data_IF_673488509703
#
_entry.id   IF_673488509703
#
_cell.length_a   1.000
_cell.length_b   1.000
_cell.length_c   1.000
_cell.angle_alpha   90.00
_cell.angle_beta   90.00
_cell.angle_gamma   90.00
#
_symmetry.space_group_name_H-M   'P 1'
#
loop_
_entity.id
_entity.type
_entity.pdbx_description
1 polymer ?
#
# COMPACT_ATOMS: atom_id res chain seq x y z
N UNK A 1 16.81 -7.90 5.47
CA UNK A 1 16.06 -7.47 4.82
C UNK A 1 15.18 -7.84 3.59
N UNK A 2 14.12 -8.11 3.88
CA UNK A 2 13.77 -9.07 2.65
C UNK A 2 13.19 -8.14 1.81
N UNK A 3 13.39 -9.24 0.46
CA UNK A 3 12.79 -8.03 -0.34
C UNK A 3 11.65 -8.81 -1.20
N UNK A 4 10.50 -8.30 -1.48
CA UNK A 4 9.32 -8.83 -2.24
C UNK A 4 9.01 -8.71 -3.62
N UNK A 5 8.64 -9.28 -4.38
CA UNK A 5 8.20 -8.76 -5.94
C UNK A 5 6.58 -8.82 -6.13
N UNK A 6 5.84 -7.39 -6.13
CA UNK A 6 4.26 -7.91 -5.78
C UNK A 6 3.63 -7.74 -7.63
N UNK A 7 3.19 -9.25 -7.74
CA UNK A 7 2.35 -8.97 -9.01
C UNK A 7 0.85 -8.88 -9.27
N UNK A 8 0.65 -7.82 -7.90
CA UNK A 8 -0.49 -7.23 -8.22
C UNK A 8 -1.50 -8.18 -7.76
N UNK A 9 -1.64 -9.65 -7.74
CA UNK A 9 -2.46 -10.52 -7.48
C UNK A 9 -2.99 -11.06 -6.11
N UNK A 10 -4.01 -11.24 -6.05
CA UNK A 10 -4.53 -11.35 -4.50
C UNK A 10 -4.24 -12.03 -3.56
N UNK A 11 -3.54 -13.52 -4.75
CA UNK A 11 -2.83 -14.58 -3.84
C UNK A 11 -1.48 -14.23 -3.30
N UNK A 12 -0.77 -12.69 -3.93
CA UNK A 12 0.32 -12.33 -3.64
C UNK A 12 0.58 -10.78 -2.60
N UNK A 13 -0.78 -10.48 -2.19
CA UNK A 13 -0.96 -9.66 -1.16
C UNK A 13 -0.86 -9.72 0.29
N UNK A 14 -1.22 -10.87 0.58
CA UNK A 14 -1.14 -10.83 2.22
C UNK A 14 0.61 -10.89 2.00
N UNK A 15 1.24 -11.30 1.49
CA UNK A 15 2.66 -11.78 1.29
C UNK A 15 3.57 -10.35 1.32
N UNK A 16 2.89 -9.41 0.06
CA UNK A 16 3.33 -7.69 0.01
C UNK A 16 3.07 -7.17 1.50
N UNK A 17 1.98 -7.10 1.92
CA UNK A 17 1.86 -6.93 3.76
C UNK A 17 2.50 -7.34 4.26
N UNK A 18 2.67 -8.80 4.52
CA UNK A 18 3.29 -9.28 5.95
C UNK A 18 4.99 -8.63 5.38
N UNK A 19 5.69 -8.73 4.29
CA UNK A 19 6.70 -8.26 4.06
C UNK A 19 7.11 -6.66 4.42
N UNK A 20 6.19 -5.49 4.43
CA UNK A 20 6.10 -4.30 4.72
C UNK A 20 5.90 -3.98 5.84
N UNK A 21 4.98 -5.00 7.02
CA UNK A 21 5.17 -4.66 8.19
C UNK A 21 6.57 -5.19 8.97
N UNK A 22 7.17 -6.31 8.32
CA UNK A 22 8.47 -6.44 8.92
C UNK A 22 9.54 -5.60 8.27
N UNK A 23 9.02 -4.57 7.93
CA UNK A 23 9.99 -3.32 7.35
C UNK A 23 10.91 -4.05 6.08
N UNK A 24 10.34 -4.92 5.47
CA UNK A 24 10.78 -5.48 3.99
C UNK A 24 10.40 -4.20 2.83
N UNK A 25 11.06 -4.61 1.84
CA UNK A 25 10.97 -3.97 0.66
C UNK A 25 10.12 -4.71 -0.24
N UNK A 26 8.97 -4.06 -0.69
CA UNK A 26 7.48 -4.22 -1.81
C UNK A 26 8.42 -3.68 -3.14
N UNK A 27 8.53 -4.35 -3.88
CA UNK A 27 8.79 -3.73 -5.58
C UNK A 27 8.18 -4.36 -6.52
N UNK A 28 7.69 -3.57 -7.77
CA UNK A 28 6.86 -3.58 -8.85
C UNK A 28 7.13 -4.85 -9.83
N UNK A 29 6.68 -5.90 -9.85
CA UNK A 29 7.10 -6.98 -10.83
C UNK A 29 7.44 -6.39 -12.37
N UNK A 30 6.86 -5.16 -12.40
CA UNK A 30 6.91 -4.83 -13.83
C UNK A 30 8.21 -3.66 -14.61
N UNK A 31 8.27 -2.79 -13.64
CA UNK A 31 9.27 -1.58 -13.45
C UNK A 31 10.50 -1.87 -12.30
N UNK A 32 10.39 -2.69 -11.38
CA UNK A 32 11.52 -3.05 -10.33
C UNK A 32 11.29 -2.06 -9.48
N UNK A 33 10.18 -0.67 -9.56
CA UNK A 33 10.49 0.23 -8.69
C UNK A 33 9.69 -0.07 -6.82
N UNK A 34 10.47 0.19 -6.00
CA UNK A 34 9.58 0.41 -4.67
C UNK A 34 8.29 0.59 -4.76
N UNK A 35 7.60 0.21 -4.28
CA UNK A 35 6.25 0.27 -4.30
C UNK A 35 5.53 1.14 -2.92
N UNK A 36 4.81 2.13 -3.20
CA UNK A 36 4.43 2.74 -1.81
C UNK A 36 3.13 1.97 -1.50
N UNK A 37 3.38 1.29 0.01
CA UNK A 37 2.63 0.23 0.15
C UNK A 37 1.54 1.22 2.05
N UNK A 38 0.76 1.30 1.93
CA UNK A 38 -0.33 1.96 2.57
C UNK A 38 -0.98 1.23 3.38
N UNK A 39 -0.68 0.54 4.59
CA UNK A 39 -1.71 -0.13 5.24
C UNK A 39 -2.49 -0.31 6.26
N UNK A 40 -1.86 0.65 7.32
CA UNK A 40 -2.34 1.15 8.46
C UNK A 40 -1.91 2.96 8.91
N UNK A 41 -2.29 2.88 9.97
CA UNK A 41 -1.84 4.03 10.73
C UNK A 41 0.01 4.61 10.80
N UNK A 42 0.57 3.26 10.73
CA UNK A 42 1.80 3.35 10.51
C UNK A 42 2.50 4.10 9.45
N UNK A 43 1.62 4.54 8.11
CA UNK A 43 1.58 4.97 6.91
C UNK A 43 1.20 5.78 6.89
N UNK A 44 0.26 6.71 7.98
CA UNK A 44 -0.22 7.83 7.67
C UNK A 44 0.65 8.78 7.15
N UNK A 45 1.82 8.89 7.23
CA UNK A 45 2.98 9.74 6.67
C UNK A 45 2.73 10.19 5.22
N UNK A 46 2.88 8.72 5.29
CA UNK A 46 3.10 8.01 3.43
C UNK A 46 1.88 8.32 2.42
N UNK A 47 0.83 8.14 3.40
CA UNK A 47 -0.48 8.76 3.33
C UNK A 47 -0.84 10.13 2.75
N UNK A 48 -0.78 10.78 3.78
CA UNK A 48 -0.73 12.12 3.32
C UNK A 48 0.07 13.24 2.66
N UNK A 49 1.47 12.25 2.72
CA UNK A 49 2.57 13.07 1.38
C UNK A 49 2.26 12.91 -0.06
N UNK A 50 1.49 11.24 -0.26
CA UNK A 50 1.22 10.89 -1.43
C UNK A 50 -0.04 11.84 -1.82
N UNK A 51 -0.76 11.88 -0.91
CA UNK A 51 -2.35 12.02 -1.08
C UNK A 51 -3.50 10.72 -1.45
N UNK A 52 -2.44 9.63 -1.20
CA UNK A 52 -3.26 8.29 -1.43
C UNK A 52 -4.14 7.08 -0.57
N UNK A 53 -4.77 6.79 -0.10
CA UNK A 53 -5.81 5.79 0.11
C UNK A 53 -4.64 4.53 0.99
N UNK A 54 -5.33 3.70 1.63
CA UNK A 54 -4.69 2.40 1.98
C UNK A 54 -4.55 1.68 0.95
N UNK A 55 -3.76 1.01 0.31
CA UNK A 55 -3.12 -0.14 -0.56
C UNK A 55 -2.01 0.18 -1.27
N UNK A 56 -1.89 -0.21 -2.51
CA UNK A 56 -0.17 -0.64 -3.23
C UNK A 56 -0.54 0.21 -4.39
N UNK A 57 0.68 0.79 -4.51
CA UNK A 57 0.75 2.10 -5.52
C UNK A 57 2.54 1.73 -5.93
N UNK A 58 2.54 1.87 -7.39
CA UNK A 58 3.60 2.05 -8.06
C UNK A 58 3.84 3.23 -8.29
N UNK A 59 5.23 3.95 -7.95
CA UNK A 59 5.66 5.55 -8.16
C UNK A 59 5.63 6.04 -9.41
N UNK A 60 6.52 4.69 -10.00
CA UNK A 60 6.74 5.13 -11.40
C UNK A 60 5.58 5.45 -12.54
N UNK A 61 4.60 4.20 -12.73
CA UNK A 61 3.30 4.07 -13.39
C UNK A 61 1.96 3.57 -12.48
N UNK A 62 0.70 4.25 -12.84
CA UNK A 62 -0.14 3.86 -11.86
C UNK A 62 -0.89 3.05 -12.52
N UNK A 63 -0.50 2.52 -13.66
CA UNK A 63 -0.67 1.61 -14.72
C UNK A 63 -0.65 -0.10 -14.39
N UNK A 64 0.83 0.44 -13.85
CA UNK A 64 1.49 -0.93 -13.22
C UNK A 64 0.89 -1.59 -11.81
N UNK A 65 0.42 -0.77 -10.67
CA UNK A 65 0.09 -0.95 -9.55
C UNK A 65 -0.65 0.12 -9.55
N UNK A 66 -1.97 0.14 -8.99
CA UNK A 66 -2.87 0.64 -8.62
C UNK A 66 -3.69 -0.10 -8.31
N UNK A 67 -3.73 -0.41 -6.59
CA UNK A 67 -4.88 -1.10 -5.88
C UNK A 67 -5.29 -0.66 -4.24
N UNK A 68 -6.36 0.05 -4.19
CA UNK A 68 -6.82 0.29 -3.61
C UNK A 68 -7.19 -0.56 -2.28
N UNK A 69 -6.94 -0.90 -1.12
CA UNK A 69 -8.08 -1.73 0.35
C UNK A 69 -8.83 -1.23 0.35
N UNK A 70 -9.63 -2.31 0.10
CA UNK A 70 -11.53 -1.71 0.55
C UNK A 70 -11.45 -2.50 2.25
N UNK A 71 -11.10 -2.09 3.10
CA UNK A 71 -11.20 -2.76 4.50
C UNK A 71 -12.91 -2.29 4.75
N UNK A 72 -13.20 -3.47 4.82
CA UNK A 72 -14.98 -2.80 5.15
C UNK A 72 -15.21 -2.63 6.84
N UNK A 73 -14.35 -3.09 7.69
CA UNK A 73 -14.28 -2.84 9.54
C UNK A 73 -13.21 -1.74 9.66
N UNK A 74 -12.16 -1.94 8.94
CA UNK A 74 -11.27 -0.66 9.27
C UNK A 74 -10.96 0.69 8.89
N UNK A 75 -11.67 0.64 7.57
CA UNK A 75 -11.55 1.75 6.86
C UNK A 75 -12.64 2.95 7.24
N UNK A 76 -13.61 2.74 8.31
CA UNK A 76 -14.24 3.91 8.81
C UNK A 76 -13.00 4.59 10.04
N UNK A 77 -12.42 3.61 10.83
CA UNK A 77 -12.01 4.32 12.09
C UNK A 77 -10.49 5.20 11.14
N UNK A 78 -9.87 4.54 9.99
CA UNK A 78 -8.88 5.29 9.41
C UNK A 78 -9.50 6.84 8.46
N UNK A 79 -10.33 6.38 8.07
CA UNK A 79 -11.31 7.93 7.42
C UNK A 79 -11.31 9.09 8.66
N UNK A 80 -12.18 8.38 9.96
CA UNK A 80 -12.73 9.00 11.19
C UNK A 80 -11.19 10.24 11.55
N UNK A 81 -10.20 9.08 11.48
CA UNK A 81 -8.63 10.24 12.28
C UNK A 81 -8.12 10.67 11.37
N UNK A 82 -8.11 10.47 10.03
CA UNK A 82 -7.26 11.14 8.57
C UNK A 82 -8.20 12.55 7.98
N UNK A 83 -9.05 12.78 8.40
CA UNK A 83 -10.12 13.86 8.39
C UNK A 83 -10.60 13.60 6.32
N UNK A 84 -10.77 12.48 5.71
CA UNK A 84 -10.49 12.04 4.92
C UNK A 84 -12.00 12.36 4.36
N UNK A 85 -13.22 13.05 5.11
CA UNK A 85 -14.55 13.22 4.61
C UNK A 85 -14.42 14.33 3.66
N UNK A 86 -14.76 14.01 2.89
CA UNK A 86 -15.76 15.42 1.79
C UNK A 86 -16.23 16.21 2.64
#
# INVERSE_FOLDING_TARGET
METFNYDGTSSSLQKAIDVHERRGIVTCHICGSELIVIVGNEDAELARKHQLKPGIYCPTNPKHMHKVFIFSDKFEEFRRRFGLDE
#
